data_IF_882927125116
#
_entry.id   IF_882927125116
#
_cell.length_a   1.000
_cell.length_b   1.000
_cell.length_c   1.000
_cell.angle_alpha   90.00
_cell.angle_beta   90.00
_cell.angle_gamma   90.00
#
_symmetry.space_group_name_H-M   'P 1'
#
loop_
_entity.id
_entity.type
_entity.pdbx_description
1 polymer ?
#
# COMPACT_ATOMS: atom_id res chain seq x y z
N UNK A 1 -18.52 29.80 34.31
CA UNK A 1 -17.45 29.71 34.01
C UNK A 1 -16.69 29.14 32.79
N UNK A 2 -15.70 30.09 32.07
CA UNK A 2 -15.40 30.22 30.45
C UNK A 2 -14.08 29.70 30.91
N UNK A 3 -13.60 28.29 30.29
CA UNK A 3 -12.48 28.07 30.04
C UNK A 3 -11.42 28.63 29.46
N UNK A 4 -10.40 29.24 29.98
CA UNK A 4 -9.81 29.51 28.81
C UNK A 4 -8.99 28.80 28.26
N UNK A 5 -9.11 28.61 27.19
CA UNK A 5 -8.03 27.54 26.22
C UNK A 5 -7.42 28.71 25.53
N UNK A 6 -5.98 28.10 25.76
CA UNK A 6 -5.13 28.95 24.96
C UNK A 6 -5.48 29.46 23.99
N UNK A 7 -5.55 30.73 23.82
CA UNK A 7 -5.95 31.06 21.11
C UNK A 7 -4.28 30.74 21.51
N UNK A 8 -3.68 29.74 20.34
CA UNK A 8 -2.60 29.46 19.59
C UNK A 8 -2.58 30.51 19.46
N UNK A 9 -1.26 31.53 18.69
CA UNK A 9 -1.18 32.65 17.44
C UNK A 9 -1.83 32.25 16.37
N UNK A 10 -2.79 32.99 15.78
CA UNK A 10 -3.47 33.04 14.62
C UNK A 10 -2.86 32.60 13.85
N UNK A 11 -2.61 31.03 13.17
CA UNK A 11 -1.86 30.76 12.36
C UNK A 11 -2.79 30.68 11.01
N UNK A 12 -2.40 30.97 9.77
CA UNK A 12 -3.88 31.05 8.40
C UNK A 12 -4.07 29.35 8.25
N UNK A 13 -5.41 29.29 8.59
CA UNK A 13 -5.96 28.04 8.04
C UNK A 13 -5.93 27.70 6.48
N UNK A 14 -5.44 28.44 5.87
CA UNK A 14 -5.21 28.20 4.20
C UNK A 14 -3.78 28.71 3.69
N UNK A 15 -3.24 27.82 2.21
CA UNK A 15 -2.11 28.11 1.89
C UNK A 15 -2.37 28.20 0.18
N UNK A 16 -2.00 28.89 -0.06
CA UNK A 16 -0.75 30.27 -0.19
C UNK A 16 -1.26 30.93 1.13
N UNK A 17 -0.51 31.92 1.93
CA UNK A 17 -0.59 32.63 2.70
C UNK A 17 0.38 33.64 3.18
N UNK A 18 -0.06 34.84 3.38
CA UNK A 18 0.85 35.90 3.98
C UNK A 18 1.37 36.35 5.18
N UNK A 19 0.86 35.42 6.29
CA UNK A 19 1.29 35.75 7.29
C UNK A 19 2.22 34.70 8.45
N UNK A 20 3.25 33.97 7.69
CA UNK A 20 3.73 33.07 8.15
C UNK A 20 3.24 31.89 8.76
N UNK A 21 2.38 31.28 7.90
CA UNK A 21 2.14 29.52 8.16
C UNK A 21 2.82 29.10 7.47
N UNK A 22 2.34 27.63 7.46
CA UNK A 22 3.33 26.56 7.50
C UNK A 22 3.69 26.60 6.04
N UNK A 23 4.96 25.71 5.53
CA UNK A 23 5.20 26.48 3.75
C UNK A 23 5.55 24.89 3.93
N UNK A 24 5.57 24.79 2.49
CA UNK A 24 5.99 23.71 1.71
C UNK A 24 7.22 23.23 1.42
N UNK A 25 8.39 21.70 1.93
CA UNK A 25 9.45 21.55 1.83
C UNK A 25 9.74 20.29 0.59
N UNK A 26 9.86 20.77 -0.25
CA UNK A 26 10.26 20.56 -1.96
C UNK A 26 11.46 19.21 -1.69
N UNK A 27 11.92 19.00 -0.37
CA UNK A 27 13.53 17.97 -0.29
C UNK A 27 11.96 16.73 0.32
N UNK A 28 10.84 16.84 0.27
CA UNK A 28 9.74 16.12 0.88
C UNK A 28 8.96 15.36 0.08
N UNK A 29 9.27 16.12 -1.50
CA UNK A 29 8.79 15.84 -2.85
C UNK A 29 8.65 14.15 -2.56
N UNK A 30 7.63 13.40 -3.35
CA UNK A 30 6.96 11.89 -3.52
C UNK A 30 7.80 12.24 -4.48
N UNK A 31 8.54 10.48 -4.50
CA UNK A 31 8.94 9.97 -5.97
C UNK A 31 8.12 10.24 -7.05
N UNK A 32 8.63 10.83 -8.47
CA UNK A 32 7.95 10.66 -9.49
C UNK A 32 8.00 9.22 -10.19
N UNK A 33 7.10 9.09 -10.70
CA UNK A 33 7.61 7.98 -11.76
C UNK A 33 6.76 8.16 -12.69
N UNK A 34 7.04 7.54 -14.63
CA UNK A 34 6.67 7.68 -15.83
C UNK A 34 6.35 5.95 -16.26
N UNK A 35 5.38 5.73 -16.77
CA UNK A 35 5.22 4.73 -17.54
C UNK A 35 4.51 4.77 -18.52
N UNK A 36 4.62 3.79 -19.63
CA UNK A 36 4.28 4.30 -21.01
C UNK A 36 2.43 2.95 -20.63
N UNK A 37 1.94 4.27 -20.13
CA UNK A 37 0.34 4.11 -20.58
C UNK A 37 -0.11 4.43 -21.35
N UNK A 38 -0.86 4.08 -22.35
CA UNK A 38 -1.86 4.84 -23.30
C UNK A 38 -2.90 5.01 -23.18
N UNK A 39 -3.86 4.51 -22.13
CA UNK A 39 -4.92 4.90 -21.56
C UNK A 39 -5.09 4.40 -20.19
N UNK A 40 -6.10 5.10 -19.71
CA UNK A 40 -6.85 4.86 -18.13
C UNK A 40 -7.85 3.93 -18.26
N UNK A 41 -7.90 3.05 -17.59
CA UNK A 41 -9.29 1.79 -18.09
C UNK A 41 -9.03 1.05 -16.42
N UNK A 42 -9.43 0.02 -16.68
CA UNK A 42 -9.79 -0.84 -15.50
C UNK A 42 -9.26 -2.56 -16.35
N UNK A 43 -8.03 -2.74 -16.55
CA UNK A 43 -7.41 -3.59 -17.16
C UNK A 43 -7.95 -5.46 -15.84
N UNK A 44 -8.35 -6.43 -16.80
CA UNK A 44 -8.59 -7.58 -15.93
C UNK A 44 -7.11 -8.01 -15.83
N UNK A 45 -6.99 -8.88 -14.29
CA UNK A 45 -5.84 -9.51 -14.03
C UNK A 45 -5.93 -10.98 -13.99
N UNK A 46 -7.06 -10.87 -14.45
CA UNK A 46 -7.72 -12.69 -13.92
C UNK A 46 -6.72 -13.79 -14.39
N UNK A 47 -6.13 -13.61 -16.04
CA UNK A 47 -5.43 -14.44 -16.51
C UNK A 47 -3.79 -14.25 -16.21
N UNK A 48 -3.84 -13.71 -15.63
CA UNK A 48 -2.08 -13.34 -14.83
C UNK A 48 -1.91 -14.76 -14.27
N UNK A 49 -0.42 -14.92 -14.05
CA UNK A 49 0.21 -16.37 -13.76
C UNK A 49 -0.46 -16.48 -12.22
N UNK A 50 -1.22 -17.32 -12.01
CA UNK A 50 -1.50 -18.17 -10.29
C UNK A 50 -0.53 -19.05 -10.14
N UNK A 51 0.07 -19.60 -10.98
CA UNK A 51 0.62 -21.73 -10.35
C UNK A 51 1.73 -21.58 -10.68
N UNK A 52 2.80 -20.61 -10.89
CA UNK A 52 4.00 -20.71 -11.23
C UNK A 52 4.56 -20.92 -9.94
N UNK A 53 4.64 -19.64 -9.14
CA UNK A 53 5.10 -19.30 -7.77
C UNK A 53 4.23 -20.37 -6.89
N UNK A 54 3.35 -20.68 -6.96
CA UNK A 54 2.72 -21.17 -5.75
C UNK A 54 3.13 -22.83 -6.04
N UNK A 55 3.40 -23.38 -7.45
CA UNK A 55 4.26 -24.70 -7.78
C UNK A 55 5.50 -24.86 -7.43
N UNK A 56 6.02 -23.52 -7.77
CA UNK A 56 7.61 -23.94 -7.09
C UNK A 56 7.51 -23.74 -5.61
N UNK A 57 7.13 -22.93 -4.89
CA UNK A 57 6.58 -23.33 -3.73
C UNK A 57 6.12 -24.66 -2.91
N UNK A 58 5.64 -25.70 -3.82
CA UNK A 58 5.42 -26.73 -3.58
C UNK A 58 6.49 -27.98 -3.79
N UNK A 59 7.19 -27.64 -4.93
CA UNK A 59 8.38 -28.27 -5.27
C UNK A 59 9.38 -28.47 -4.56
N UNK A 60 9.87 -27.04 -4.59
CA UNK A 60 11.06 -26.87 -4.49
C UNK A 60 11.23 -26.33 -2.86
N UNK A 61 10.36 -25.68 -2.33
CA UNK A 61 10.53 -25.35 -0.60
C UNK A 61 10.10 -26.07 -0.35
N UNK A 62 8.94 -27.01 -0.21
CA UNK A 62 8.54 -28.11 0.71
C UNK A 62 9.32 -29.47 0.82
N UNK A 63 9.17 -29.68 1.78
CA UNK A 63 9.47 -31.02 2.26
C UNK A 63 8.65 -32.15 1.73
N UNK A 64 8.95 -33.52 2.02
CA UNK A 64 7.77 -34.26 1.75
C UNK A 64 7.01 -34.65 3.10
N UNK A 65 7.49 -34.36 3.91
CA UNK A 65 6.56 -34.26 5.33
C UNK A 65 5.95 -32.95 5.25
N UNK A 66 6.00 -31.65 5.03
CA UNK A 66 5.17 -30.71 4.98
C UNK A 66 4.29 -30.89 3.42
N UNK A 67 4.80 -31.44 2.92
CA UNK A 67 3.61 -31.65 1.38
C UNK A 67 2.37 -32.21 1.83
N UNK A 68 2.84 -33.22 2.41
CA UNK A 68 1.65 -34.45 3.22
C UNK A 68 0.73 -33.50 4.23
N UNK A 69 1.34 -32.76 5.17
CA UNK A 69 0.33 -32.33 5.96
C UNK A 69 -0.05 -31.46 5.44
N UNK A 70 0.00 -30.45 4.56
CA UNK A 70 -0.47 -29.61 3.78
C UNK A 70 -1.45 -29.68 2.86
N UNK A 71 -1.64 -31.06 2.24
CA UNK A 71 -2.42 -31.80 1.81
C UNK A 71 -3.41 -32.22 2.88
N UNK A 72 -3.46 -32.83 3.77
CA UNK A 72 -4.22 -33.35 5.05
C UNK A 72 -4.70 -32.00 5.08
N UNK A 73 -4.23 -30.94 5.73
CA UNK A 73 -5.31 -29.50 6.35
C UNK A 73 -6.20 -29.11 5.26
N UNK A 74 -5.94 -29.11 4.20
CA UNK A 74 -6.34 -28.96 2.63
C UNK A 74 -7.47 -29.67 2.23
N UNK A 75 -7.41 -30.68 2.62
CA UNK A 75 -8.65 -31.87 2.73
C UNK A 75 -9.41 -31.92 4.01
N UNK A 76 -8.71 -31.74 4.86
CA UNK A 76 -9.88 -31.92 6.30
C UNK A 76 -10.48 -30.62 6.61
N UNK A 77 -10.43 -28.94 5.68
CA UNK A 77 -10.77 -28.26 5.77
C UNK A 77 -11.97 -27.97 4.43
N UNK A 78 -12.38 -28.16 3.48
CA UNK A 78 -13.11 -28.45 2.59
C UNK A 78 -13.63 -29.11 2.59
#
# INVERSE_FOLDING_TARGET
>A
MKKIGVLLPTRSQYFPNSVGGPTETASLHYYSYQGDHSVVDKFSTVDDDNFSQVGDFYRKTLDAAARERLTDNIAGSL
#
